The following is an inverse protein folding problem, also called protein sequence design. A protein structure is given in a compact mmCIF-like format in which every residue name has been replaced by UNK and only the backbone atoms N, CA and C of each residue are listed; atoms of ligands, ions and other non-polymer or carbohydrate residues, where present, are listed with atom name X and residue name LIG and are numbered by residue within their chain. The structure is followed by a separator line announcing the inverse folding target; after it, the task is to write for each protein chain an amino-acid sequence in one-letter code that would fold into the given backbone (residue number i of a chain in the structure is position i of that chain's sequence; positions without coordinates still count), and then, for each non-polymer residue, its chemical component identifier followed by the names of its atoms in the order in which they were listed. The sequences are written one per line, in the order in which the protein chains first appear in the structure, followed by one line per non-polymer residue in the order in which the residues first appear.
data_IF_039875087678
#
_entry.id   IF_039875087678
#
_cell.length_a   1.000
_cell.length_b   1.000
_cell.length_c   1.000
_cell.angle_alpha   90.00
_cell.angle_beta   90.00
_cell.angle_gamma   90.00
#
_symmetry.space_group_name_H-M   'P 1'
#
loop_
_entity.id
_entity.type
_entity.pdbx_description
1 polymer ?
#
# COMPACT_ATOMS: atom_id res chain seq x y z
N UNK A 1 -1.54 -1.89 17.13
CA UNK A 1 -1.17 -2.35 15.68
C UNK A 1 -2.39 -1.54 15.04
N UNK A 2 -2.77 -0.43 15.34
CA UNK A 2 -3.82 0.48 14.30
C UNK A 2 -3.08 0.81 13.07
N UNK A 3 -2.91 0.27 11.73
CA UNK A 3 -2.97 0.56 10.50
C UNK A 3 -3.93 1.41 9.84
N UNK A 4 -4.18 2.45 9.97
CA UNK A 4 -4.76 3.21 9.40
C UNK A 4 -5.32 3.39 8.46
N UNK A 5 -6.23 3.19 7.31
CA UNK A 5 -6.45 3.23 5.66
C UNK A 5 -6.82 4.56 5.81
N UNK A 6 -6.07 5.15 4.93
CA UNK A 6 -6.19 6.38 3.81
C UNK A 6 -7.37 6.48 2.89
N UNK A 7 -8.49 6.14 3.56
CA UNK A 7 -9.45 6.14 2.94
C UNK A 7 -9.88 7.56 2.46
N UNK A 8 -9.91 8.97 2.75
CA UNK A 8 -9.97 10.06 2.06
C UNK A 8 -8.93 9.68 0.54
N UNK A 9 -7.89 9.43 0.64
CA UNK A 9 -6.59 9.23 -0.20
C UNK A 9 -7.32 8.53 -1.43
N UNK A 10 -7.49 7.16 -0.88
CA UNK A 10 -8.49 6.38 -1.80
C UNK A 10 -9.62 7.08 -2.57
N UNK A 11 -10.54 7.60 -1.99
CA UNK A 11 -11.33 8.12 -2.20
C UNK A 11 -11.46 9.30 -3.97
N UNK A 12 -10.33 9.71 -3.23
CA UNK A 12 -9.77 11.15 -3.81
C UNK A 12 -9.83 10.40 -5.51
N UNK A 13 -8.53 9.23 -5.33
CA UNK A 13 -7.90 8.66 -6.73
C UNK A 13 -8.63 7.77 -7.82
N UNK A 14 -10.18 7.21 -6.90
CA UNK A 14 -11.19 6.15 -7.26
C UNK A 14 -11.82 7.90 -8.33
N UNK A 15 -12.30 9.18 -7.63
CA UNK A 15 -12.91 10.12 -8.54
C UNK A 15 -11.84 10.32 -9.60
N UNK A 16 -10.72 10.39 -9.46
CA UNK A 16 -10.24 11.26 -10.19
C UNK A 16 -9.48 10.17 -11.46
N UNK A 17 -9.43 9.00 -11.25
CA UNK A 17 -9.69 7.69 -11.98
C UNK A 17 -10.55 8.19 -13.39
N UNK A 18 -11.76 7.69 -12.47
CA UNK A 18 -12.93 7.55 -13.01
C UNK A 18 -13.29 8.97 -13.49
N UNK A 19 -13.13 10.58 -13.68
CA UNK A 19 -13.56 11.78 -14.53
C UNK A 19 -14.99 11.51 -14.22
N UNK A 20 -15.61 11.97 -15.93
CA UNK A 20 -16.65 11.93 -15.98
C UNK A 20 -17.31 10.38 -16.59
N UNK A 21 -16.95 8.99 -16.29
CA UNK A 21 -17.18 8.05 -16.19
C UNK A 21 -18.37 7.75 -15.50
N UNK A 22 -19.86 7.27 -15.69
CA UNK A 22 -20.19 6.77 -14.63
C UNK A 22 -19.70 5.24 -13.19
N UNK A 23 -20.30 5.57 -11.92
CA UNK A 23 -20.01 4.61 -10.99
C UNK A 23 -20.00 3.20 -11.54
N UNK A 24 -21.36 3.17 -12.03
CA UNK A 24 -21.46 1.71 -12.89
C UNK A 24 -20.60 0.78 -13.66
N UNK A 25 -20.42 1.74 -14.73
CA UNK A 25 -19.22 1.34 -16.02
C UNK A 25 -18.08 1.31 -14.84
N UNK A 26 -17.39 1.46 -14.15
CA UNK A 26 -16.64 2.10 -13.42
C UNK A 26 -16.31 0.88 -11.86
N UNK A 27 -17.57 0.56 -11.76
CA UNK A 27 -17.56 -0.68 -10.59
C UNK A 27 -17.60 -2.11 -11.70
N UNK A 28 -18.06 -1.67 -13.07
CA UNK A 28 -17.86 -3.12 -14.12
C UNK A 28 -15.80 -3.13 -14.36
N UNK A 29 -15.75 -2.33 -14.44
CA UNK A 29 -13.91 -2.35 -14.89
C UNK A 29 -13.35 -2.61 -13.71
N UNK A 30 -13.69 -2.41 -12.63
CA UNK A 30 -12.60 -2.87 -11.27
C UNK A 30 -13.14 -4.15 -11.14
N UNK A 31 -14.33 -4.71 -11.43
CA UNK A 31 -15.14 -6.31 -11.37
C UNK A 31 -15.44 -6.80 -10.12
N UNK A 32 -16.09 -7.38 -9.78
CA UNK A 32 -16.61 -7.84 -8.75
C UNK A 32 -17.04 -7.02 -7.36
N UNK A 33 -17.08 -5.94 -7.87
CA UNK A 33 -18.17 -4.70 -7.23
C UNK A 33 -18.89 -4.34 -7.44
N UNK A 34 -20.04 -3.45 -6.91
CA UNK A 34 -21.23 -2.88 -7.13
C UNK A 34 -21.16 -1.15 -7.13
N UNK A 35 -21.77 -0.45 -7.79
CA UNK A 35 -22.19 0.32 -8.24
C UNK A 35 -22.36 1.53 -6.92
N UNK A 36 -23.31 0.35 -5.90
CA UNK A 36 -23.37 1.29 -4.86
C UNK A 36 -22.29 1.16 -3.57
N UNK A 37 -21.64 -0.10 -3.82
CA UNK A 37 -20.51 -0.16 -2.84
C UNK A 37 -19.60 1.06 -3.26
N UNK A 38 -19.05 0.99 -5.03
CA UNK A 38 -18.18 2.22 -5.13
C UNK A 38 -18.58 3.44 -4.84
N UNK A 39 -19.94 3.96 -4.84
CA UNK A 39 -20.41 5.48 -4.23
C UNK A 39 -19.97 5.36 -2.71
N UNK A 40 -20.18 4.05 -2.11
CA UNK A 40 -20.42 4.49 -0.30
C UNK A 40 -18.38 5.03 0.28
N UNK A 41 -17.22 4.14 -0.98
CA UNK A 41 -16.14 4.37 -0.67
C UNK A 41 -15.62 5.58 -0.95
N UNK A 42 -16.36 6.26 -1.86
CA UNK A 42 -16.37 7.46 -2.65
C UNK A 42 -16.79 8.63 -1.78
N UNK A 43 -17.68 8.05 -0.96
CA UNK A 43 -18.12 9.03 0.50
C UNK A 43 -17.42 8.25 1.74
N UNK A 44 -16.17 7.80 1.77
CA UNK A 44 -15.44 7.66 2.75
C UNK A 44 -15.42 6.29 3.70
N UNK A 45 -16.16 5.64 2.88
CA UNK A 45 -16.32 4.01 3.94
C UNK A 45 -15.27 3.10 4.07
N UNK A 46 -15.43 2.60 4.89
CA UNK A 46 -13.89 1.74 4.25
C UNK A 46 -14.14 0.00 3.72
N UNK A 47 -13.78 -0.11 2.56
CA UNK A 47 -13.80 -1.33 1.73
C UNK A 47 -13.43 -2.09 2.39
N UNK A 48 -13.42 -3.76 2.37
CA UNK A 48 -13.32 -5.30 2.83
C UNK A 48 -11.83 -5.20 1.84
N UNK A 49 -11.16 -6.27 2.37
CA UNK A 49 -9.74 -6.39 1.65
C UNK A 49 -10.07 -7.36 0.70
N UNK A 50 -10.88 -7.33 -0.42
CA UNK A 50 -11.30 -7.84 -1.63
C UNK A 50 -11.79 -6.92 -2.60
N UNK A 51 -12.33 -6.02 -1.82
CA UNK A 51 -12.80 -4.44 -2.28
C UNK A 51 -11.42 -4.14 -3.11
N UNK A 52 -10.53 -3.58 -1.53
CA UNK A 52 -9.77 -2.77 -1.55
C UNK A 52 -8.56 -3.54 -2.46
N UNK A 53 -8.21 -4.61 -2.66
CA UNK A 53 -7.29 -5.34 -3.79
C UNK A 53 -7.37 -4.89 -5.15
N UNK A 54 -9.00 -5.13 -5.02
CA UNK A 54 -9.31 -4.68 -6.91
C UNK A 54 -9.45 -3.19 -7.61
N UNK A 55 -9.63 -2.36 -6.37
CA UNK A 55 -9.43 -1.27 -6.32
C UNK A 55 -8.08 -0.50 -6.75
N UNK A 56 -7.24 -1.31 -5.86
CA UNK A 56 -5.91 -0.97 -5.52
C UNK A 56 -5.39 -1.17 -7.12
N UNK A 57 -5.83 -2.33 -7.73
CA UNK A 57 -5.17 -2.87 -8.84
C UNK A 57 -5.53 -2.18 -10.05
N UNK A 58 -7.02 -1.62 -9.89
CA UNK A 58 -7.56 -1.02 -11.05
C UNK A 58 -7.31 0.23 -10.90
N UNK A 59 -6.64 0.71 -10.10
CA UNK A 59 -6.42 2.29 -9.95
C UNK A 59 -4.93 2.41 -10.66
N UNK A 60 -3.86 0.93 -10.16
CA UNK A 60 -2.21 0.60 -10.67
C UNK A 60 -1.29 1.00 -9.92
N UNK A 61 -2.12 0.96 -8.49
CA UNK A 61 -0.65 1.75 -7.66
C UNK A 61 -1.09 0.42 -5.75
N UNK A 62 0.20 0.14 -5.51
CA UNK A 62 0.48 -0.10 -4.16
C UNK A 62 -0.31 -0.27 -3.43
N UNK A 63 -1.49 -1.18 -2.57
CA UNK A 63 -1.42 -1.22 -1.29
C UNK A 63 -1.54 -0.65 -0.19
N UNK A 64 0.47 -0.56 -0.09
CA UNK A 64 1.02 0.64 0.84
C UNK A 64 0.63 1.97 0.78
N UNK A 65 0.32 2.24 -0.19
CA UNK A 65 -0.06 3.58 -0.17
C UNK A 65 -0.70 4.28 0.08
N UNK A 66 -2.00 3.40 0.65
CA UNK A 66 -3.15 4.04 1.10
C UNK A 66 -2.93 3.28 2.40
N UNK A 67 -2.39 2.47 2.88
CA UNK A 67 -2.05 2.04 4.16
C UNK A 67 -0.81 2.40 5.46
N UNK A 68 -1.56 3.15 6.35
CA UNK A 68 -0.71 3.99 7.76
C UNK A 68 0.52 2.94 7.88
N UNK A 69 1.25 2.58 7.48
CA UNK A 69 2.36 1.52 7.96
C UNK A 69 2.68 3.24 8.82
N UNK A 70 2.70 3.10 10.16
CA UNK A 70 3.54 4.35 10.64
C UNK A 70 5.04 3.69 11.25
N UNK A 71 5.50 2.74 10.74
CA UNK A 71 6.44 2.05 10.53
C UNK A 71 6.54 0.85 9.06
N UNK A 72 6.43 1.13 7.77
CA UNK A 72 7.39 0.67 6.54
C UNK A 72 8.63 0.92 7.04
N UNK A 73 9.19 0.08 8.04
CA UNK A 73 10.83 -0.27 8.26
C UNK A 73 11.35 -0.03 6.96
N UNK A 74 11.67 1.01 6.45
CA UNK A 74 12.74 1.10 5.53
C UNK A 74 13.97 0.59 5.75
N UNK A 75 14.10 0.05 7.34
CA UNK A 75 15.48 -0.61 7.70
C UNK A 75 15.13 -2.34 7.39
N UNK A 76 14.20 -2.62 7.93
CA UNK A 76 13.34 -4.01 7.46
C UNK A 76 13.37 -4.28 5.95
N UNK A 77 12.94 -3.31 5.14
CA UNK A 77 13.28 -3.97 4.04
C UNK A 77 14.86 -4.08 3.15
N UNK A 78 15.54 -2.47 3.86
CA UNK A 78 16.62 -2.70 3.16
C UNK A 78 17.30 -4.17 3.94
N UNK A 79 17.33 -4.15 5.05
CA UNK A 79 17.58 -5.42 5.89
C UNK A 79 17.47 -6.71 5.22
N UNK A 80 16.30 -7.02 4.23
CA UNK A 80 15.73 -7.81 3.50
C UNK A 80 16.23 -8.21 2.51
N UNK A 81 16.70 -6.88 1.64
CA UNK A 81 17.29 -7.32 0.23
C UNK A 81 19.31 -7.68 0.34
N UNK A 82 19.95 -7.06 1.77
CA UNK A 82 20.94 -7.68 1.72
C UNK A 82 21.19 -9.14 2.27
N UNK A 83 19.55 -9.66 2.96
CA UNK A 83 19.87 -10.91 2.96
C UNK A 83 19.55 -11.58 1.85
N UNK A 84 18.57 -11.05 0.98
CA UNK A 84 18.33 -11.96 -0.10
C UNK A 84 19.61 -11.91 -1.82
N UNK A 85 20.88 -10.95 -0.86
CA UNK A 85 21.92 -11.23 -1.87
C UNK A 85 22.54 -12.21 -1.52
N UNK A 86 23.17 -12.84 -2.71
CA UNK A 86 23.90 -14.28 -2.62
C UNK A 86 25.14 -13.72 -3.11
N UNK A 87 25.36 -12.51 -3.39
CA UNK A 87 27.18 -12.68 -3.66
C UNK A 87 27.71 -12.30 -2.19
N UNK A 88 26.83 -11.90 -0.82
CA UNK A 88 27.41 -11.35 -0.25
C UNK A 88 27.79 -12.62 0.96
N UNK A 89 28.79 -12.13 1.32
CA UNK A 89 29.07 -13.31 2.76
C UNK A 89 28.67 -13.05 4.10
N UNK A 90 27.85 -14.52 4.79
CA UNK A 90 27.22 -13.89 5.89
C UNK A 90 27.57 -12.79 7.15
N UNK A 91 28.82 -12.78 7.07
CA UNK A 91 29.87 -12.08 8.02
C UNK A 91 29.64 -10.23 7.73
N UNK A 92 29.51 -10.29 6.50
CA UNK A 92 29.61 -8.98 5.71
C UNK A 92 28.16 -8.46 5.89
N UNK A 93 26.91 -9.47 5.62
CA UNK A 93 25.24 -8.84 5.80
C UNK A 93 25.50 -8.50 7.40
N UNK A 94 25.89 -9.41 8.49
CA UNK A 94 25.89 -9.03 9.62
C UNK A 94 26.39 -7.94 10.32
N UNK A 95 27.73 -7.77 9.42
CA UNK A 95 28.73 -5.97 9.82
C UNK A 95 27.54 -4.87 9.11
N UNK A 96 27.06 -5.13 8.00
CA UNK A 96 26.15 -4.67 7.60
C UNK A 96 25.18 -4.01 8.25
N UNK A 97 24.39 -4.68 8.65
CA UNK A 97 23.09 -4.92 9.46
C UNK A 97 23.26 -4.25 11.00
N UNK A 98 24.14 -3.92 11.41
CA UNK A 98 24.74 -3.62 12.52
C UNK A 98 25.11 -2.06 12.41
N UNK A 99 26.10 -1.65 11.26
CA UNK A 99 26.10 -0.29 10.86
C UNK A 99 24.95 0.32 11.03
N UNK A 100 23.54 -0.03 10.30
CA UNK A 100 22.61 0.36 9.77
C UNK A 100 22.04 0.17 11.31
N UNK A 101 21.74 -0.50 12.10
CA UNK A 101 21.25 -0.60 13.31
C UNK A 101 21.66 0.67 14.35
N UNK A 102 23.39 0.69 14.03
CA UNK A 102 23.86 2.14 14.97
C UNK A 102 23.39 3.10 14.25
N UNK A 103 23.21 3.53 12.99
CA UNK A 103 22.62 4.79 12.60
C UNK A 103 21.49 5.33 12.72
N UNK A 104 20.41 4.67 12.74
CA UNK A 104 19.13 4.75 13.05
C UNK A 104 19.11 5.10 14.66
N UNK A 105 19.51 4.58 15.37
CA UNK A 105 19.85 4.41 16.83
C UNK A 105 20.18 5.87 17.18
N UNK A 106 20.78 6.78 16.81
CA UNK A 106 21.54 8.27 16.37
C UNK A 106 20.50 9.08 16.35
N UNK A 107 19.49 8.77 15.79
CA UNK A 107 18.14 9.23 15.44
C UNK A 107 17.46 9.45 16.46
#
# INVERSE_FOLDING_TARGET
MNSELKIDLLSRMIKEKRGSTGLRTSAQEIGGISAPTLSRIEKGNVPDVDTFIKICKWLGVSTDTFINSEHSNSRQKLIGHLRADRELEPDTIEMLVKLIDMAYKKL
#
